data_IF_219248234990
#
_entry.id   IF_219248234990
#
_cell.length_a   1.000
_cell.length_b   1.000
_cell.length_c   1.000
_cell.angle_alpha   90.00
_cell.angle_beta   90.00
_cell.angle_gamma   90.00
#
_symmetry.space_group_name_H-M   'P 1'
#
loop_
_entity.id
_entity.type
_entity.pdbx_description
1 polymer ?
#
# COMPACT_ATOMS: atom_id res chain seq x y z
N UNK A 1 21.74 -17.72 3.75
CA UNK A 1 20.35 -18.10 3.70
C UNK A 1 19.89 -17.70 2.24
N UNK A 2 19.35 -18.66 1.59
CA UNK A 2 18.73 -18.14 -0.02
C UNK A 2 17.62 -19.16 -0.05
N UNK A 3 17.04 -18.16 0.18
CA UNK A 3 14.89 -18.70 0.05
C UNK A 3 14.69 -18.67 -1.77
N UNK A 4 14.42 -19.51 -2.01
CA UNK A 4 14.12 -20.00 -4.14
C UNK A 4 12.44 -19.62 -3.70
N UNK A 5 11.82 -19.16 -2.84
CA UNK A 5 10.22 -18.63 -2.22
C UNK A 5 10.75 -17.29 -2.39
N UNK A 6 9.64 -16.87 -3.09
CA UNK A 6 9.57 -15.44 -2.71
C UNK A 6 8.68 -14.73 -1.55
N UNK A 7 8.71 -15.89 -0.43
CA UNK A 7 7.79 -15.74 0.83
C UNK A 7 8.56 -14.41 1.60
N UNK A 8 9.47 -14.12 1.76
CA UNK A 8 10.42 -13.19 1.64
C UNK A 8 10.78 -11.64 1.40
N UNK A 9 10.12 -11.57 0.57
CA UNK A 9 9.79 -10.31 0.09
C UNK A 9 8.47 -9.52 -0.61
N UNK A 10 8.70 -8.76 0.36
CA UNK A 10 7.57 -7.27 0.49
C UNK A 10 7.59 -6.49 -0.58
N UNK A 11 6.90 -5.73 -1.40
CA UNK A 11 6.49 -4.62 -2.02
C UNK A 11 5.90 -3.76 -0.74
N UNK A 12 6.62 -2.63 -0.65
CA UNK A 12 5.08 -1.43 0.16
C UNK A 12 5.88 -0.03 -0.69
N UNK A 13 4.86 0.54 -1.01
CA UNK A 13 4.36 2.14 -1.56
C UNK A 13 4.24 2.93 -0.19
N UNK A 14 4.22 3.81 0.30
CA UNK A 14 3.76 4.64 1.13
C UNK A 14 4.26 6.09 0.72
N UNK A 15 3.42 6.51 1.00
CA UNK A 15 2.95 8.18 0.76
C UNK A 15 3.05 8.98 2.08
N UNK A 16 4.42 10.16 2.11
CA UNK A 16 4.72 10.85 2.81
C UNK A 16 4.50 12.06 2.50
N UNK A 17 3.62 12.86 3.47
CA UNK A 17 3.68 14.50 3.30
C UNK A 17 4.77 15.43 4.54
N UNK A 18 4.99 16.12 4.88
CA UNK A 18 5.75 16.78 6.51
C UNK A 18 5.80 15.48 7.35
N UNK A 19 6.37 14.42 6.84
CA UNK A 19 7.00 13.36 7.78
C UNK A 19 6.28 12.93 8.15
N UNK A 20 4.70 12.89 8.20
CA UNK A 20 3.39 12.17 8.44
C UNK A 20 3.11 11.14 7.21
N UNK A 21 3.40 10.04 7.14
CA UNK A 21 2.51 9.02 6.60
C UNK A 21 0.97 9.58 6.33
N UNK A 22 0.56 9.46 4.95
CA UNK A 22 -0.53 9.29 4.57
C UNK A 22 -1.24 8.13 4.27
N UNK A 23 -0.80 7.43 3.31
CA UNK A 23 -1.58 5.84 3.19
C UNK A 23 0.02 5.32 2.32
N UNK A 24 -0.41 3.94 2.66
CA UNK A 24 0.75 2.75 2.23
C UNK A 24 -0.20 2.01 1.48
N UNK A 25 0.06 1.11 0.50
CA UNK A 25 -0.24 -0.68 -0.18
C UNK A 25 1.09 -0.72 0.47
N UNK A 26 0.49 -2.48 1.02
CA UNK A 26 1.65 -3.72 1.08
C UNK A 26 0.92 -4.56 0.39
N UNK A 27 1.60 -5.68 -0.57
CA UNK A 27 1.40 -6.56 -1.25
C UNK A 27 1.05 -7.64 -0.29
N UNK A 28 1.44 -7.32 0.95
CA UNK A 28 0.64 -8.70 2.06
C UNK A 28 -0.48 -8.42 1.84
N UNK A 29 -0.91 -7.15 2.23
CA UNK A 29 -2.19 -6.61 2.44
C UNK A 29 -3.40 -6.71 1.14
N UNK A 30 -2.45 -6.46 -0.18
CA UNK A 30 -3.09 -6.04 -1.38
C UNK A 30 -4.23 -4.87 -1.37
N UNK A 31 -4.45 -4.11 -0.67
CA UNK A 31 -4.66 -2.58 -0.49
C UNK A 31 -3.81 -1.90 -0.17
N UNK A 32 -4.50 -0.15 -0.51
CA UNK A 32 -4.06 0.85 0.58
C UNK A 32 -4.75 1.35 1.77
N UNK A 33 -4.21 1.73 2.74
CA UNK A 33 -4.15 1.74 4.30
C UNK A 33 -4.03 3.29 4.57
N UNK A 34 -4.97 3.90 5.17
CA UNK A 34 -5.01 5.26 5.32
C UNK A 34 -4.76 5.59 6.73
N UNK A 35 -3.34 6.42 7.46
CA UNK A 35 -2.94 6.52 8.61
C UNK A 35 -3.27 8.20 8.87
N UNK A 36 -3.95 8.87 8.38
CA UNK A 36 -5.04 10.17 8.71
C UNK A 36 -6.03 10.11 8.26
N UNK A 37 -7.06 10.65 8.23
CA UNK A 37 -8.53 11.39 7.59
C UNK A 37 -8.24 11.45 6.47
N UNK A 38 -7.27 12.12 5.88
CA UNK A 38 -6.98 12.32 4.42
C UNK A 38 -6.49 11.15 3.71
N UNK A 39 -5.58 10.38 4.33
CA UNK A 39 -5.47 9.14 3.69
C UNK A 39 -6.18 8.21 3.64
N UNK A 40 -7.55 8.25 4.88
CA UNK A 40 -8.28 7.23 4.62
C UNK A 40 -9.71 7.33 3.52
N UNK A 41 -9.45 8.88 3.08
CA UNK A 41 -10.17 9.11 2.06
C UNK A 41 -9.63 9.17 0.92
N UNK A 42 -8.11 9.07 0.25
CA UNK A 42 -7.41 8.46 -0.24
C UNK A 42 -6.78 7.35 -1.10
N UNK A 43 -6.98 6.16 0.24
CA UNK A 43 -6.80 4.08 0.40
C UNK A 43 -8.55 4.46 0.09
N UNK A 44 -9.30 4.83 0.30
CA UNK A 44 -10.70 5.03 -0.37
C UNK A 44 -10.71 5.17 -1.94
N UNK A 45 -10.74 6.05 -2.22
CA UNK A 45 -10.24 6.59 -3.53
C UNK A 45 -9.50 5.62 -4.35
N UNK A 46 -8.26 5.07 -3.87
CA UNK A 46 -7.66 3.98 -4.83
C UNK A 46 -8.30 2.36 -4.77
N UNK A 47 -8.65 2.23 -3.34
CA UNK A 47 -9.10 0.48 -3.92
C UNK A 47 -10.29 0.42 -4.48
N UNK A 48 -11.15 1.83 -4.70
CA UNK A 48 -11.95 1.77 -5.74
C UNK A 48 -11.73 1.12 -6.95
N UNK A 49 -10.32 1.79 -7.53
CA UNK A 49 -10.01 0.95 -8.40
C UNK A 49 -9.64 0.01 -8.94
N UNK A 50 -9.82 -1.05 -8.64
CA UNK A 50 -9.77 -2.27 -8.65
C UNK A 50 -8.38 -3.03 -9.83
N UNK A 51 -8.27 -2.09 -10.88
CA UNK A 51 -7.67 -2.17 -11.65
C UNK A 51 -5.68 -1.98 -11.67
N UNK A 52 -5.83 -0.60 -11.22
CA UNK A 52 -4.83 -0.24 -10.74
C UNK A 52 -4.48 -0.98 -9.45
N UNK A 53 -5.36 -1.14 -8.45
CA UNK A 53 -4.55 -2.15 -7.12
C UNK A 53 -4.18 -3.42 -7.76
N UNK A 54 -4.60 -3.59 -8.24
CA UNK A 54 -3.87 -5.65 -8.63
C UNK A 54 -2.74 -5.39 -9.93
N UNK A 55 -2.23 -3.97 -10.26
CA UNK A 55 -1.64 -3.98 -10.70
C UNK A 55 -0.26 -3.46 -9.98
N UNK A 56 -0.56 -3.34 -8.81
CA UNK A 56 0.85 -2.94 -7.83
C UNK A 56 1.22 -4.45 -7.39
#
# INVERSE_FOLDING_TARGET
FNSTELKDIEYIYSYYYNKLEIYRFSSSVGKFVGYSEYGVKQANYFNKDTAYVSSL
#
